data_IF_895609757883
#
_entry.id   IF_895609757883
#
_cell.length_a   1.000
_cell.length_b   1.000
_cell.length_c   1.000
_cell.angle_alpha   90.00
_cell.angle_beta   90.00
_cell.angle_gamma   90.00
#
_symmetry.space_group_name_H-M   'P 1'
#
loop_
_entity.id
_entity.type
_entity.pdbx_description
1 polymer ?
#
# COMPACT_ATOMS: atom_id res chain seq x y z
N UNK A 1 -27.71 2.89 -8.91
CA UNK A 1 -26.55 3.75 -8.17
C UNK A 1 -26.20 5.17 -9.12
N UNK A 2 -25.97 6.21 -8.74
CA UNK A 2 -24.60 6.98 -9.29
C UNK A 2 -23.74 7.38 -8.53
N UNK A 3 -22.24 6.97 -9.41
CA UNK A 3 -21.38 7.19 -8.54
C UNK A 3 -20.97 8.50 -9.20
N UNK A 4 -20.02 9.40 -7.95
CA UNK A 4 -19.72 10.36 -8.79
C UNK A 4 -17.60 10.34 -8.93
N UNK A 5 -17.66 10.85 -9.67
CA UNK A 5 -16.21 10.61 -10.20
C UNK A 5 -15.70 12.05 -10.75
N UNK A 6 -14.20 12.14 -10.10
CA UNK A 6 -13.31 12.97 -10.35
C UNK A 6 -12.70 12.98 -11.76
N UNK A 7 -12.77 14.01 -12.74
CA UNK A 7 -12.33 14.07 -14.05
C UNK A 7 -11.90 15.27 -14.55
N UNK A 8 -10.18 14.92 -14.58
CA UNK A 8 -10.05 16.05 -15.12
C UNK A 8 -9.43 17.05 -13.86
N UNK A 9 -9.66 18.49 -14.17
CA UNK A 9 -9.17 19.81 -13.40
C UNK A 9 -9.90 20.02 -12.05
N UNK A 10 -10.92 18.89 -11.54
CA UNK A 10 -11.52 18.75 -10.91
C UNK A 10 -13.46 19.28 -11.06
N UNK A 11 -13.48 19.01 -12.28
CA UNK A 11 -14.99 18.59 -12.02
C UNK A 11 -15.37 17.14 -12.18
N UNK A 12 -16.50 16.89 -10.64
CA UNK A 12 -17.21 15.82 -11.02
C UNK A 12 -18.59 15.57 -11.60
N UNK A 13 -18.59 14.06 -12.24
CA UNK A 13 -19.49 13.65 -12.55
C UNK A 13 -20.29 12.65 -12.49
N UNK A 14 -21.33 12.49 -12.73
CA UNK A 14 -22.03 11.37 -11.77
C UNK A 14 -22.18 10.74 -13.28
N UNK A 15 -21.92 9.56 -12.88
CA UNK A 15 -21.86 7.80 -13.76
C UNK A 15 -22.73 7.11 -12.96
N UNK A 16 -23.64 6.16 -13.94
CA UNK A 16 -24.55 4.84 -13.42
C UNK A 16 -23.24 3.96 -13.95
N UNK A 17 -23.66 2.70 -13.34
CA UNK A 17 -22.99 1.26 -13.31
C UNK A 17 -22.67 0.50 -15.00
N UNK A 18 -23.71 0.72 -15.27
CA UNK A 18 -23.78 0.18 -17.14
C UNK A 18 -22.68 1.24 -17.66
N UNK A 19 -22.62 2.65 -17.70
CA UNK A 19 -21.85 3.62 -18.35
C UNK A 19 -20.07 2.94 -17.14
N UNK A 20 -19.83 2.76 -16.16
CA UNK A 20 -18.62 2.70 -15.56
C UNK A 20 -18.30 1.12 -16.15
N UNK A 21 -19.15 0.59 -16.51
CA UNK A 21 -18.70 -1.37 -16.88
C UNK A 21 -17.95 -1.05 -17.98
N UNK A 22 -19.04 -0.14 -19.34
CA UNK A 22 -18.96 0.08 -20.42
C UNK A 22 -16.89 0.85 -20.70
N UNK A 23 -16.97 1.63 -19.64
CA UNK A 23 -15.69 2.28 -19.69
C UNK A 23 -14.50 1.19 -19.28
N UNK A 24 -14.41 0.68 -18.19
CA UNK A 24 -13.60 -0.07 -17.53
C UNK A 24 -13.51 -1.05 -18.52
N UNK A 25 -14.29 -1.67 -19.41
CA UNK A 25 -14.25 -3.58 -19.97
C UNK A 25 -14.14 -3.16 -21.53
N UNK A 26 -13.90 -1.90 -22.30
CA UNK A 26 -13.59 -1.20 -23.12
C UNK A 26 -12.48 -1.20 -23.86
N UNK A 27 -11.62 -1.57 -24.68
CA UNK A 27 -10.37 -2.09 -25.46
C UNK A 27 -9.86 -0.57 -25.84
N UNK A 28 -11.22 0.15 -27.08
CA UNK A 28 -11.22 1.47 -27.50
C UNK A 28 -11.80 2.35 -27.01
N UNK A 29 -11.09 3.84 -27.21
CA UNK A 29 -12.02 4.73 -26.55
C UNK A 29 -13.13 4.89 -27.83
N UNK A 30 -13.98 4.48 -28.65
CA UNK A 30 -14.89 4.71 -29.64
C UNK A 30 -15.69 3.48 -29.02
N UNK A 31 -15.28 2.12 -28.11
CA UNK A 31 -16.06 1.84 -27.27
C UNK A 31 -16.76 1.97 -26.40
N UNK A 32 -16.19 2.70 -25.77
CA UNK A 32 -15.73 3.23 -24.40
C UNK A 32 -17.32 4.73 -24.18
N UNK A 33 -16.94 5.31 -25.70
CA UNK A 33 -17.80 6.25 -25.67
C UNK A 33 -18.72 6.63 -26.64
N UNK A 34 -19.26 4.66 -26.96
CA UNK A 34 -20.61 4.53 -27.65
C UNK A 34 -21.80 5.04 -26.69
N UNK A 35 -22.80 6.04 -27.34
CA UNK A 35 -23.96 6.75 -26.67
C UNK A 35 -24.76 6.29 -27.55
N UNK A 36 -26.33 5.89 -26.94
CA UNK A 36 -27.16 5.89 -27.35
C UNK A 36 -28.21 6.77 -28.10
N UNK A 37 -29.04 6.98 -29.85
CA UNK A 37 -28.99 8.26 -30.01
C UNK A 37 -29.77 9.10 -29.09
N UNK A 38 -30.33 9.39 -28.17
CA UNK A 38 -30.80 10.00 -27.29
C UNK A 38 -29.83 11.07 -26.43
N UNK A 39 -28.97 10.52 -25.66
CA UNK A 39 -27.89 10.92 -24.75
C UNK A 39 -26.94 11.52 -26.04
N UNK A 40 -26.32 11.10 -27.20
CA UNK A 40 -25.67 11.98 -28.09
C UNK A 40 -26.48 13.50 -28.21
N UNK A 41 -27.38 13.34 -28.25
CA UNK A 41 -28.94 14.24 -28.60
C UNK A 41 -28.66 15.52 -27.48
N UNK A 42 -28.51 14.74 -26.41
CA UNK A 42 -28.52 15.79 -25.09
C UNK A 42 -27.46 16.22 -25.05
N UNK A 43 -26.14 15.28 -25.12
CA UNK A 43 -24.81 15.56 -24.75
C UNK A 43 -23.97 17.04 -26.08
N UNK A 44 -24.83 17.07 -27.44
CA UNK A 44 -24.59 17.79 -28.01
C UNK A 44 -25.27 19.44 -27.47
N UNK A 45 -26.15 19.59 -26.94
CA UNK A 45 -26.65 20.53 -26.33
C UNK A 45 -26.65 21.09 -25.09
N UNK A 46 -25.50 19.99 -24.44
CA UNK A 46 -24.44 20.61 -23.26
C UNK A 46 -22.96 20.47 -23.97
N UNK A 47 -22.62 20.98 -25.27
CA UNK A 47 -21.69 21.41 -25.24
C UNK A 47 -20.44 19.91 -25.69
N UNK A 48 -21.08 18.95 -25.64
CA UNK A 48 -20.07 17.52 -25.38
C UNK A 48 -19.72 17.24 -24.09
N UNK A 49 -19.88 17.89 -23.23
CA UNK A 49 -19.49 18.08 -21.47
C UNK A 49 -19.41 16.36 -21.84
N UNK A 50 -20.58 15.51 -21.68
CA UNK A 50 -20.50 14.06 -21.35
C UNK A 50 -19.31 12.96 -21.85
N UNK A 51 -19.37 13.85 -23.15
CA UNK A 51 -18.74 12.81 -24.07
C UNK A 51 -16.93 13.29 -23.60
N UNK A 52 -16.71 14.40 -23.27
CA UNK A 52 -15.35 14.66 -23.22
C UNK A 52 -14.86 14.34 -21.32
N UNK A 53 -16.31 14.46 -20.64
CA UNK A 53 -15.96 13.33 -19.27
C UNK A 53 -15.78 11.98 -19.68
N UNK A 54 -16.61 11.18 -20.43
CA UNK A 54 -16.39 9.76 -21.01
C UNK A 54 -14.70 9.72 -21.63
N UNK A 55 -13.97 10.50 -22.28
CA UNK A 55 -12.78 10.45 -22.93
C UNK A 55 -11.70 10.39 -21.84
N UNK A 56 -11.69 11.55 -21.11
CA UNK A 56 -10.84 11.75 -19.88
C UNK A 56 -10.91 10.75 -19.08
N UNK A 57 -12.00 10.22 -18.60
CA UNK A 57 -11.79 9.44 -17.53
C UNK A 57 -11.03 7.80 -18.47
N UNK A 58 -11.36 7.62 -19.78
CA UNK A 58 -10.95 6.46 -20.26
C UNK A 58 -9.76 6.65 -20.51
N UNK A 59 -9.05 7.87 -20.86
CA UNK A 59 -7.66 8.06 -21.05
C UNK A 59 -6.60 8.07 -19.83
N UNK A 60 -7.49 8.64 -18.37
CA UNK A 60 -6.85 8.52 -16.86
C UNK A 60 -6.73 7.40 -16.47
N UNK A 61 -7.87 6.09 -16.76
CA UNK A 61 -7.59 4.56 -16.42
C UNK A 61 -7.06 3.49 -17.56
N UNK A 62 -6.85 4.38 -18.76
CA UNK A 62 -6.17 3.48 -19.66
C UNK A 62 -4.93 3.67 -20.23
N UNK A 63 -3.42 3.19 -19.95
CA UNK A 63 -2.16 3.83 -20.33
C UNK A 63 -2.13 2.86 -21.29
N UNK A 64 -1.07 3.48 -22.59
CA UNK A 64 -0.66 2.96 -23.61
C UNK A 64 0.26 1.71 -23.46
N UNK A 65 0.90 1.27 -22.51
CA UNK A 65 1.59 0.49 -22.55
C UNK A 65 1.23 -1.05 -21.57
N UNK A 66 -0.09 -0.64 -21.18
CA UNK A 66 -0.74 -2.00 -20.24
C UNK A 66 -1.21 -3.17 -21.36
N UNK A 67 -1.58 -2.92 -22.92
CA UNK A 67 -2.29 -3.93 -23.62
C UNK A 67 -2.15 -5.26 -23.48
N UNK A 68 -1.57 -5.87 -22.44
CA UNK A 68 -1.68 -7.19 -22.61
C UNK A 68 -1.39 -7.75 -21.40
N UNK A 69 -1.35 -6.90 -19.95
CA UNK A 69 -1.25 -7.60 -18.69
C UNK A 69 -2.48 -8.26 -17.93
N UNK A 70 -3.25 -8.69 -18.50
CA UNK A 70 -4.64 -8.95 -17.41
C UNK A 70 -4.09 -10.62 -17.15
N UNK A 71 -4.19 -10.66 -15.61
CA UNK A 71 -5.69 -9.76 -14.97
C UNK A 71 -5.23 -8.77 -14.58
N UNK A 72 -4.08 -8.29 -14.21
CA UNK A 72 -3.23 -7.33 -13.41
C UNK A 72 -3.46 -6.16 -14.44
N UNK A 73 -3.92 -6.00 -15.49
CA UNK A 73 -4.04 -4.70 -15.79
C UNK A 73 -5.37 -4.31 -15.61
N UNK A 74 -6.52 -5.04 -15.68
CA UNK A 74 -7.73 -4.78 -15.41
C UNK A 74 -7.91 -4.23 -13.53
N UNK A 75 -6.92 -4.90 -12.90
CA UNK A 75 -7.14 -4.61 -11.28
C UNK A 75 -5.83 -3.17 -11.37
N UNK A 76 -5.37 -2.93 -12.33
CA UNK A 76 -4.97 -1.75 -12.54
C UNK A 76 -5.92 -0.45 -12.43
N UNK A 77 -6.32 -0.71 -13.49
CA UNK A 77 -7.51 0.23 -14.32
C UNK A 77 -8.60 0.46 -12.92
N UNK A 78 -9.29 -0.74 -12.28
CA UNK A 78 -10.12 -0.53 -11.23
C UNK A 78 -9.40 0.40 -9.88
N UNK A 79 -8.57 0.40 -9.75
CA UNK A 79 -7.19 1.22 -8.79
C UNK A 79 -7.36 2.40 -8.93
N UNK A 80 -7.25 2.63 -10.20
CA UNK A 80 -7.29 4.03 -10.95
C UNK A 80 -8.57 4.87 -10.54
N UNK A 81 -9.54 4.35 -11.06
CA UNK A 81 -10.85 4.28 -11.02
C UNK A 81 -11.61 4.28 -9.54
N UNK A 82 -10.60 3.67 -8.69
CA UNK A 82 -11.25 4.03 -7.23
C UNK A 82 -10.74 5.17 -6.75
N UNK A 83 -9.25 5.80 -7.07
CA UNK A 83 -8.52 6.92 -6.71
C UNK A 83 -9.70 8.19 -7.64
N UNK A 84 -10.06 8.00 -8.53
CA UNK A 84 -10.96 9.26 -8.86
C UNK A 84 -12.23 8.85 -8.47
N UNK A 85 -12.82 8.29 -7.75
CA UNK A 85 -13.99 8.52 -7.18
C UNK A 85 -14.18 9.11 -6.22
N UNK A 86 -14.69 10.05 -6.06
CA UNK A 86 -15.32 10.58 -4.05
C UNK A 86 -14.89 9.42 -3.00
N UNK A 87 -14.14 10.35 -2.29
CA UNK A 87 -13.74 10.02 -1.10
C UNK A 87 -15.05 8.82 -0.25
N UNK A 88 -16.10 9.75 -0.33
CA UNK A 88 -17.24 8.67 0.12
C UNK A 88 -17.21 7.10 -0.30
N UNK A 89 -17.09 7.55 -1.71
CA UNK A 89 -17.38 5.90 -2.22
C UNK A 89 -16.17 5.19 -2.84
N UNK A 90 -14.95 5.46 -1.67
CA UNK A 90 -13.75 4.84 -2.38
C UNK A 90 -14.15 3.27 -1.74
N UNK A 91 -14.34 3.20 -0.29
CA UNK A 91 -14.90 2.04 0.24
C UNK A 91 -16.41 1.00 -0.08
N UNK A 92 -16.76 1.61 -1.41
CA UNK A 92 -17.82 0.66 -2.44
C UNK A 92 -17.05 0.02 -3.06
N UNK A 93 -15.82 0.20 -3.54
CA UNK A 93 -14.72 -0.45 -4.75
C UNK A 93 -14.40 -1.60 -4.11
N UNK A 94 -14.88 -3.02 -4.54
CA UNK A 94 -14.29 -4.45 -4.19
C UNK A 94 -14.04 -5.50 -5.16
N UNK A 95 -13.28 -6.25 -4.87
CA UNK A 95 -12.33 -7.12 -5.91
C UNK A 95 -12.82 -8.33 -5.20
N UNK A 96 -14.23 -9.51 -5.29
CA UNK A 96 -13.86 -10.52 -4.86
C UNK A 96 -13.58 -11.85 -6.06
N UNK A 97 -12.32 -12.55 -5.03
CA UNK A 97 -11.62 -13.61 -5.77
C UNK A 97 -12.09 -15.19 -5.41
N UNK A 98 -12.55 -15.89 -6.59
CA UNK A 98 -12.56 -16.83 -6.51
C UNK A 98 -11.21 -17.90 -6.60
N UNK A 99 -10.76 -18.61 -5.63
CA UNK A 99 -9.55 -19.29 -5.43
C UNK A 99 -9.50 -20.38 -6.67
N UNK A 100 -8.17 -21.19 -6.95
CA UNK A 100 -8.24 -22.31 -7.67
C UNK A 100 -8.95 -23.16 -7.28
N UNK A 101 -10.14 -23.92 -7.56
CA UNK A 101 -11.08 -25.18 -7.70
C UNK A 101 -9.91 -26.42 -7.76
N UNK A 102 -10.30 -27.37 -7.45
CA UNK A 102 -9.80 -28.98 -8.42
C UNK A 102 -9.32 -28.89 -9.64
N UNK A 103 -9.98 -28.17 -10.42
CA UNK A 103 -9.75 -28.17 -11.78
C UNK A 103 -8.09 -26.90 -12.38
N UNK A 104 -8.04 -26.42 -10.97
CA UNK A 104 -6.54 -25.36 -11.68
C UNK A 104 -7.20 -24.25 -11.90
N UNK A 105 -8.26 -23.82 -11.60
CA UNK A 105 -8.66 -22.33 -12.77
C UNK A 105 -9.28 -21.59 -11.09
N UNK A 106 -9.07 -20.23 -11.49
CA UNK A 106 -9.56 -19.06 -10.50
C UNK A 106 -10.37 -18.57 -11.35
N UNK A 107 -10.97 -17.20 -10.41
CA UNK A 107 -11.82 -16.14 -11.33
C UNK A 107 -11.29 -14.92 -10.07
N UNK A 108 -12.18 -13.78 -10.74
CA UNK A 108 -12.57 -12.63 -10.40
C UNK A 108 -13.43 -11.93 -10.58
N UNK A 109 -14.08 -11.11 -9.75
CA UNK A 109 -14.94 -9.94 -10.22
C UNK A 109 -14.76 -8.25 -9.12
N UNK A 110 -15.31 -7.44 -10.25
CA UNK A 110 -15.39 -6.32 -9.87
C UNK A 110 -16.22 -5.85 -9.45
N UNK A 111 -15.98 -5.16 -8.44
CA UNK A 111 -17.46 -4.23 -7.76
C UNK A 111 -17.78 -3.43 -7.48
N UNK A 112 -18.67 -2.87 -7.52
CA UNK A 112 -19.07 -0.90 -6.89
C UNK A 112 -20.57 -1.61 -5.71
N UNK A 113 -20.21 -1.77 -4.64
CA UNK A 113 -21.20 -2.01 -3.66
C UNK A 113 -21.51 -3.34 -4.35
N UNK A 114 -23.50 -3.04 -4.12
CA UNK A 114 -23.76 -4.47 -4.59
C UNK A 114 -24.00 -4.74 -6.06
N UNK A 115 -23.25 -4.29 -7.45
CA UNK A 115 -23.24 -4.14 -8.56
C UNK A 115 -22.16 -4.86 -9.24
N UNK A 116 -21.72 -5.77 -9.64
CA UNK A 116 -20.50 -6.54 -10.42
C UNK A 116 -20.42 -5.29 -11.64
N UNK A 117 -19.39 -5.03 -12.25
CA UNK A 117 -19.18 -4.26 -13.15
C UNK A 117 -18.02 -4.33 -13.89
N UNK A 118 -17.77 -5.99 -13.87
CA UNK A 118 -16.69 -6.87 -14.73
C UNK A 118 -16.53 -7.93 -13.55
N UNK A 119 -16.25 -9.38 -14.70
CA UNK A 119 -16.33 -10.45 -14.03
C UNK A 119 -15.64 -11.12 -15.32
N UNK A 120 -14.24 -11.73 -14.43
CA UNK A 120 -13.47 -12.74 -15.80
C UNK A 120 -14.57 -14.41 -15.53
N UNK A 121 -13.80 -14.70 -16.87
CA UNK A 121 -14.20 -15.88 -16.56
C UNK A 121 -13.27 -17.15 -16.37
N UNK A 122 -13.28 -18.25 -16.54
CA UNK A 122 -12.28 -19.28 -15.31
C UNK A 122 -10.96 -18.74 -15.89
N UNK A 123 -10.03 -18.53 -15.29
CA UNK A 123 -8.70 -18.95 -16.17
C UNK A 123 -7.87 -19.80 -15.28
N UNK A 124 -7.66 -20.35 -16.13
CA UNK A 124 -6.04 -21.02 -15.73
C UNK A 124 -4.97 -20.37 -14.71
N UNK A 125 -4.34 -21.26 -13.92
CA UNK A 125 -2.94 -20.79 -13.24
C UNK A 125 -1.61 -21.07 -13.89
N UNK A 126 -1.48 -19.95 -14.84
CA UNK A 126 0.06 -20.25 -15.48
C UNK A 126 0.63 -18.58 -15.37
N UNK A 127 2.03 -18.86 -16.13
CA UNK A 127 2.80 -17.87 -16.26
C UNK A 127 1.70 -16.09 -16.69
N UNK A 128 0.62 -16.46 -17.35
CA UNK A 128 0.15 -15.06 -18.12
C UNK A 128 -0.60 -14.78 -17.42
N UNK A 129 -1.65 -15.85 -16.45
CA UNK A 129 -3.03 -15.80 -15.57
C UNK A 129 -2.49 -15.81 -14.17
N UNK A 130 -1.25 -15.85 -13.46
CA UNK A 130 -0.65 -16.01 -12.42
C UNK A 130 -1.94 -15.13 -11.06
N UNK A 131 -2.35 -16.69 -10.02
CA UNK A 131 -3.45 -16.35 -9.53
C UNK A 131 -2.72 -15.41 -8.40
N UNK A 132 -1.87 -15.84 -7.83
CA UNK A 132 -0.41 -15.24 -6.66
C UNK A 132 -0.18 -13.88 -6.75
N UNK A 133 0.11 -13.56 -7.88
CA UNK A 133 0.30 -12.22 -8.86
C UNK A 133 -1.04 -11.06 -8.55
N UNK A 134 -1.40 -11.58 -8.73
CA UNK A 134 -3.53 -10.74 -8.69
C UNK A 134 -3.66 -10.88 -7.13
N UNK A 135 -3.85 -11.97 -6.37
CA UNK A 135 -3.70 -11.83 -5.02
C UNK A 135 -2.84 -10.76 -4.45
N UNK A 136 -2.14 -10.72 -4.51
CA UNK A 136 -0.57 -9.94 -4.09
C UNK A 136 -1.13 -8.61 -4.87
N UNK A 137 -1.40 -7.82 -5.84
CA UNK A 137 -1.76 -7.53 -6.21
C UNK A 137 -3.10 -6.23 -6.15
N UNK A 138 -4.20 -7.16 -5.30
CA UNK A 138 -5.34 -6.63 -4.79
C UNK A 138 -5.03 -6.63 -3.16
N UNK A 139 -4.19 -7.00 -2.46
CA UNK A 139 -3.40 -6.85 -1.38
C UNK A 139 -2.86 -5.39 -1.45
N UNK A 140 -2.05 -5.39 -2.64
CA UNK A 140 -1.19 -3.92 -2.79
C UNK A 140 -2.56 -2.92 -2.95
N UNK A 141 -3.44 -3.13 -3.72
CA UNK A 141 -4.49 -2.35 -3.84
C UNK A 141 -5.07 -1.41 -2.79
N UNK A 142 -5.65 -2.20 -2.05
CA UNK A 142 -6.68 -2.27 -0.53
C UNK A 142 -5.60 -1.84 0.40
N UNK A 143 -4.61 -2.02 0.49
CA UNK A 143 -3.19 -1.27 1.41
C UNK A 143 -2.95 0.04 0.56
N UNK A 144 -3.09 0.62 -0.09
CA UNK A 144 -2.62 2.04 -0.86
C UNK A 144 -3.79 2.87 -0.48
N UNK A 145 -5.22 1.68 -0.88
CA UNK A 145 -6.32 2.66 -0.45
C UNK A 145 -6.74 3.00 1.10
N UNK A 146 -6.26 2.14 2.10
CA UNK A 146 -6.41 2.23 3.61
C UNK A 146 -4.98 3.38 4.21
N UNK A 147 -4.12 3.40 3.33
CA UNK A 147 -3.19 4.49 3.58
C UNK A 147 -3.58 5.81 3.39
N UNK A 148 -4.51 6.00 2.10
CA UNK A 148 -4.86 6.93 1.40
C UNK A 148 -5.94 7.74 1.75
N UNK A 149 -7.25 6.83 2.45
CA UNK A 149 -7.71 7.11 3.35
C UNK A 149 -7.50 7.87 5.40
N UNK A 150 -6.76 7.66 4.99
CA UNK A 150 -6.10 7.57 6.76
C UNK A 150 -4.98 8.82 6.76
N UNK A 151 -4.89 9.68 5.56
CA UNK A 151 -4.11 10.77 5.37
C UNK A 151 -3.08 11.30 6.85
N UNK A 152 -3.71 11.54 7.76
CA UNK A 152 -2.93 12.43 9.03
C UNK A 152 -2.21 10.96 9.98
N UNK A 153 -2.55 9.90 9.68
CA UNK A 153 -2.14 8.89 10.59
C UNK A 153 -0.74 8.16 9.83
N UNK A 154 -0.08 8.62 8.64
CA UNK A 154 0.82 8.34 8.26
C UNK A 154 2.25 9.41 7.63
N UNK A 155 1.57 10.68 8.18
CA UNK A 155 2.43 12.22 8.61
C UNK A 155 3.58 11.44 8.76
N UNK A 156 4.98 12.67 8.46
CA UNK A 156 5.85 12.86 9.50
C UNK A 156 5.76 13.12 11.15
N UNK A 157 4.35 14.00 11.11
CA UNK A 157 4.81 14.03 12.55
C UNK A 157 3.90 12.88 13.61
N UNK A 158 2.72 12.35 12.89
CA UNK A 158 2.13 11.59 13.42
C UNK A 158 3.27 10.09 13.30
N UNK A 159 3.69 9.74 12.86
CA UNK A 159 5.17 8.80 12.76
C UNK A 159 6.11 9.05 14.29
N UNK A 160 6.77 10.59 13.74
CA UNK A 160 7.73 10.90 15.18
C UNK A 160 6.75 11.22 16.47
N UNK A 161 5.27 11.68 16.34
CA UNK A 161 5.00 10.94 18.07
C UNK A 161 4.55 9.43 18.03
N UNK A 162 4.35 8.63 17.39
CA UNK A 162 4.72 7.44 17.88
C UNK A 162 5.75 6.92 18.75
N UNK A 163 7.16 7.28 17.57
CA UNK A 163 8.17 7.10 18.00
C UNK A 163 8.80 7.66 19.62
N UNK A 164 7.94 8.87 19.58
CA UNK A 164 8.45 9.71 21.12
C UNK A 164 7.41 8.80 22.08
N UNK A 165 6.10 8.27 21.98
CA UNK A 165 5.11 7.18 22.47
C UNK A 165 5.99 5.94 23.01
N UNK A 166 7.02 5.96 22.10
CA UNK A 166 7.34 4.35 22.25
C UNK A 166 8.61 4.19 23.01
N UNK A 167 9.48 5.70 22.27
CA UNK A 167 10.41 5.81 23.96
C UNK A 167 10.53 5.77 25.27
N UNK A 168 9.25 6.36 25.37
CA UNK A 168 8.99 6.44 26.93
C UNK A 168 7.51 6.12 27.27
N UNK A 169 7.23 5.09 28.59
CA UNK A 169 5.97 4.60 28.94
C UNK A 169 5.60 6.39 29.87
N UNK A 170 6.70 7.07 30.50
CA UNK A 170 6.25 8.64 31.22
C UNK A 170 6.31 9.53 30.69
N UNK A 171 4.89 10.19 31.01
CA UNK A 171 4.38 11.37 30.33
C UNK A 171 5.46 12.51 30.12
N UNK A 172 6.01 12.52 31.58
CA UNK A 172 7.23 13.82 31.56
C UNK A 172 7.99 13.80 30.63
N UNK A 173 9.07 12.48 30.99
CA UNK A 173 10.01 12.17 29.77
C UNK A 173 9.53 12.75 27.86
N UNK A 174 7.88 11.95 27.96
CA UNK A 174 7.51 12.34 26.53
C UNK A 174 7.30 14.01 26.32
N UNK A 175 6.96 14.55 27.35
CA UNK A 175 7.00 16.28 26.90
C UNK A 175 8.41 16.68 26.60
N UNK A 176 8.91 16.43 27.59
CA UNK A 176 10.35 16.64 27.36
C UNK A 176 11.02 16.22 26.15
N UNK A 177 10.73 15.07 25.38
CA UNK A 177 10.95 14.75 23.80
C UNK A 177 10.58 15.74 23.11
N UNK A 178 9.48 15.73 23.48
CA UNK A 178 8.60 16.96 22.68
C UNK A 178 9.37 18.13 22.52
N UNK A 179 9.60 18.83 23.54
CA UNK A 179 10.14 20.30 23.73
C UNK A 179 11.25 20.34 23.27
N UNK A 180 12.29 19.38 23.64
CA UNK A 180 13.78 19.19 22.80
C UNK A 180 13.82 18.93 21.71
N UNK A 181 12.65 18.59 20.88
CA UNK A 181 12.84 17.93 19.64
C UNK A 181 14.11 18.69 18.51
N UNK A 182 13.87 20.01 18.43
CA UNK A 182 14.92 20.97 17.75
C UNK A 182 16.57 21.58 18.19
N UNK A 183 16.58 20.86 19.80
CA UNK A 183 17.49 21.25 20.74
C UNK A 183 19.06 20.36 19.92
N UNK A 184 19.49 20.78 19.81
CA UNK A 184 21.09 20.40 19.43
C UNK A 184 22.05 19.53 20.50
N UNK A 185 21.55 20.03 21.91
CA UNK A 185 21.97 19.46 23.16
C UNK A 185 21.83 18.08 22.85
N UNK A 186 20.81 17.74 22.31
CA UNK A 186 20.25 15.92 22.41
C UNK A 186 20.87 15.22 21.03
N UNK A 187 21.68 16.17 20.13
CA UNK A 187 22.20 15.40 19.18
C UNK A 187 23.63 14.64 19.63
N UNK A 188 23.84 13.76 18.45
CA UNK A 188 24.65 12.35 18.68
C UNK A 188 25.80 13.13 19.10
N UNK A 189 26.45 13.96 18.96
CA UNK A 189 27.89 14.48 18.97
C UNK A 189 27.61 14.87 20.60
N UNK A 190 26.73 14.62 21.09
CA UNK A 190 26.84 15.39 22.67
C UNK A 190 25.91 14.21 23.33
N UNK A 191 25.93 12.75 22.59
CA UNK A 191 25.77 11.44 23.77
C UNK A 191 27.07 11.11 23.99
N UNK A 192 26.90 10.71 25.77
CA UNK A 192 28.09 10.43 26.32
C UNK A 192 28.10 8.84 26.57
N UNK A 193 27.31 8.57 27.06
CA UNK A 193 27.08 6.82 27.17
C UNK A 193 25.05 6.63 27.13
N UNK A 194 25.44 5.50 26.65
CA UNK A 194 23.92 4.36 26.86
C UNK A 194 24.22 3.51 27.84
N UNK A 195 23.23 3.07 29.13
CA UNK A 195 23.82 2.55 30.35
C UNK A 195 22.60 1.95 30.91
N UNK A 196 22.55 0.96 31.57
CA UNK A 196 21.61 0.29 32.19
C UNK A 196 20.62 1.07 33.51
N UNK A 197 19.26 0.96 33.33
CA UNK A 197 18.98 1.42 34.38
C UNK A 197 18.33 0.22 35.65
N UNK A 198 18.76 0.92 36.97
CA UNK A 198 17.99 0.10 37.95
C UNK A 198 16.66 -1.24 37.56
N UNK A 199 15.51 -0.70 37.07
CA UNK A 199 14.51 -0.77 36.01
C UNK A 199 14.94 -1.60 34.87
N UNK A 200 14.89 -2.98 34.76
CA UNK A 200 15.15 -3.50 33.15
C UNK A 200 14.62 -3.16 32.18
N UNK A 201 13.48 -2.57 32.30
CA UNK A 201 12.23 -2.14 31.09
C UNK A 201 13.07 -1.06 30.84
N UNK A 202 14.00 0.19 31.23
CA UNK A 202 14.30 1.20 30.55
C UNK A 202 15.82 1.37 30.77
N UNK A 203 16.54 1.97 30.18
CA UNK A 203 17.77 2.47 30.19
C UNK A 203 18.14 3.97 29.93
N UNK A 204 18.97 4.11 30.07
CA UNK A 204 19.38 5.83 30.23
C UNK A 204 20.64 6.06 29.22
N UNK A 205 20.12 7.31 28.36
CA UNK A 205 21.16 7.46 27.56
C UNK A 205 21.38 9.15 27.98
N UNK A 206 22.65 9.04 28.23
CA UNK A 206 23.44 10.40 28.95
C UNK A 206 24.12 11.33 27.82
N UNK A 207 23.26 12.91 27.59
CA UNK A 207 24.04 13.60 27.23
C UNK A 207 24.90 14.25 27.97
N UNK A 208 25.40 15.59 27.46
CA UNK A 208 26.34 16.64 27.98
C UNK A 208 25.18 17.13 28.75
N UNK A 209 23.96 17.47 28.12
CA UNK A 209 23.10 18.43 29.30
C UNK A 209 21.98 17.49 30.27
N UNK A 210 22.30 16.45 30.09
CA UNK A 210 21.46 15.77 31.18
C UNK A 210 20.64 14.15 30.63
N UNK A 211 20.25 13.55 31.46
CA UNK A 211 19.91 12.30 31.23
C UNK A 211 18.29 11.95 30.85
N UNK A 212 18.42 10.88 29.69
CA UNK A 212 17.09 10.64 28.95
C UNK A 212 16.61 9.13 29.47
N UNK A 213 15.82 8.80 30.41
CA UNK A 213 15.17 7.18 30.99
C UNK A 213 14.73 7.38 29.71
N UNK A 214 14.85 6.24 29.18
CA UNK A 214 13.92 5.68 27.65
C UNK A 214 13.64 3.72 27.84
N UNK A 215 12.77 3.86 27.52
CA UNK A 215 11.60 2.50 27.36
C UNK A 215 13.09 1.33 27.09
N UNK A 216 13.45 0.05 27.47
CA UNK A 216 13.73 -1.04 27.06
C UNK A 216 13.01 -2.18 27.21
N UNK A 217 12.05 -1.85 26.58
CA UNK A 217 10.93 -3.10 26.38
C UNK A 217 11.33 -3.84 24.68
N UNK A 218 11.27 -5.18 24.59
CA UNK A 218 11.63 -5.66 23.38
C UNK A 218 10.45 -5.12 22.34
N UNK A 219 10.54 -4.62 21.38
CA UNK A 219 10.13 -4.16 19.97
C UNK A 219 9.58 -5.67 19.31
N UNK A 220 7.94 -5.31 19.15
CA UNK A 220 7.07 -6.41 18.39
C UNK A 220 7.14 -6.63 16.63
N UNK A 221 6.88 -5.18 16.40
CA UNK A 221 6.62 -4.36 15.32
C UNK A 221 8.13 -3.26 14.51
N UNK A 222 8.74 -3.52 15.32
CA UNK A 222 10.25 -2.33 15.29
C UNK A 222 10.09 -1.21 15.55
N UNK A 223 9.00 -0.65 16.81
CA UNK A 223 8.82 0.22 17.51
C UNK A 223 10.22 0.88 18.34
N UNK A 224 10.26 2.02 18.10
CA UNK A 224 11.46 2.80 18.45
C UNK A 224 12.00 2.96 19.57
N UNK A 225 11.89 1.93 20.33
CA UNK A 225 12.60 1.64 21.45
C UNK A 225 13.70 0.16 21.97
N UNK A 226 14.11 0.09 23.28
CA UNK A 226 15.05 -0.92 22.92
C UNK A 226 16.30 -0.91 22.15
N UNK A 227 16.64 -2.59 22.26
CA UNK A 227 17.94 -2.65 21.05
C UNK A 227 17.85 -1.39 19.51
N UNK A 228 16.45 -1.26 19.10
CA UNK A 228 16.16 -0.67 17.94
C UNK A 228 16.90 1.07 18.19
N UNK A 229 16.72 1.56 19.38
CA UNK A 229 16.85 2.81 19.79
C UNK A 229 18.05 2.95 20.07
N UNK A 230 18.51 1.86 21.47
CA UNK A 230 19.97 1.54 21.59
C UNK A 230 21.00 2.09 20.14
N UNK A 231 21.03 1.19 19.10
CA UNK A 231 21.52 1.08 17.98
C UNK A 231 21.15 2.51 17.06
N UNK A 232 20.57 3.18 17.26
CA UNK A 232 20.21 4.40 16.24
C UNK A 232 20.92 5.37 17.12
N UNK A 233 20.74 5.74 18.83
CA UNK A 233 21.42 6.69 19.30
C UNK A 233 23.28 6.46 19.04
N UNK A 234 23.72 5.30 19.29
CA UNK A 234 25.18 5.10 19.00
C UNK A 234 25.64 4.98 17.60
N UNK A 235 24.93 4.66 16.75
CA UNK A 235 25.59 4.49 15.44
C UNK A 235 24.66 5.46 13.82
N UNK A 236 23.56 5.71 14.39
CA UNK A 236 22.75 6.87 13.94
C UNK A 236 23.47 7.78 14.27
N UNK A 237 23.70 8.81 12.39
CA UNK A 237 23.67 10.31 12.34
C UNK A 237 22.41 11.24 12.40
N UNK A 238 22.31 11.96 13.65
CA UNK A 238 21.51 12.85 13.92
C UNK A 238 21.92 14.05 14.77
N UNK A 239 21.51 15.45 13.79
CA UNK A 239 22.18 16.55 14.70
C UNK A 239 21.04 17.19 16.45
N UNK A 240 19.64 16.34 16.06
CA UNK A 240 18.59 16.38 17.43
C UNK A 240 18.11 15.66 17.45
N UNK A 241 16.88 15.35 18.20
CA UNK A 241 15.67 14.38 18.81
C UNK A 241 15.09 14.31 17.84
N UNK A 242 14.23 15.43 16.82
CA UNK A 242 13.91 15.34 15.58
C UNK A 242 14.56 14.32 14.02
N UNK A 243 15.35 14.98 13.98
CA UNK A 243 16.17 14.00 12.84
C UNK A 243 16.34 12.41 13.46
N UNK A 244 16.05 12.06 15.05
CA UNK A 244 16.09 10.66 15.28
C UNK A 244 14.94 10.15 14.85
N UNK A 245 13.79 11.01 15.90
CA UNK A 245 12.65 10.76 15.49
C UNK A 245 12.01 10.39 14.19
N UNK A 246 12.43 11.03 13.46
CA UNK A 246 11.90 11.11 11.70
C UNK A 246 12.40 9.53 10.86
N UNK A 247 13.86 8.99 11.69
CA UNK A 247 14.70 7.91 11.14
C UNK A 247 13.36 6.93 10.84
N UNK A 248 13.54 6.69 9.25
CA UNK A 248 12.97 5.06 9.08
C UNK A 248 11.46 5.65 8.43
N UNK A 249 10.84 6.54 8.68
CA UNK A 249 9.50 7.09 8.24
C UNK A 249 9.14 6.68 6.96
N UNK A 250 8.39 6.13 6.63
CA UNK A 250 7.39 5.12 5.26
C UNK A 250 8.74 4.54 4.67
N UNK A 251 9.56 3.91 5.53
CA UNK A 251 10.04 2.13 5.62
C UNK A 251 9.60 1.28 6.30
N UNK A 252 10.60 0.21 5.96
CA UNK A 252 10.37 -1.11 6.46
C UNK A 252 10.33 -0.97 8.01
N UNK A 253 11.22 -0.04 8.66
CA UNK A 253 11.49 0.29 9.83
C UNK A 253 10.19 1.15 10.46
N UNK A 254 9.22 1.41 9.90
CA UNK A 254 7.97 1.84 10.60
C UNK A 254 6.96 1.69 10.97
N UNK A 255 6.82 1.52 12.34
CA UNK A 255 6.14 0.63 13.03
C UNK A 255 4.90 0.90 12.93
N UNK A 256 3.87 1.74 12.42
CA UNK A 256 3.13 2.25 12.32
C UNK A 256 2.42 1.48 11.08
N UNK A 257 3.22 1.78 9.77
CA UNK A 257 3.48 1.18 8.63
C UNK A 257 2.78 -0.34 8.54
N UNK A 258 4.07 -0.88 9.56
CA UNK A 258 3.90 -2.01 9.51
C UNK A 258 2.36 -2.61 10.46
N UNK A 259 2.18 -2.03 11.76
CA UNK A 259 0.74 -2.27 12.14
C UNK A 259 -0.39 -2.18 11.23
N UNK A 260 -0.44 -0.98 10.01
CA UNK A 260 -1.53 -1.11 9.21
C UNK A 260 -1.10 -1.82 8.04
N UNK A 261 0.11 -2.41 7.95
CA UNK A 261 -0.06 -4.10 7.00
C UNK A 261 -0.20 -5.06 7.50
N UNK A 262 -0.54 -5.47 8.90
CA UNK A 262 -0.61 -6.82 9.17
C UNK A 262 -2.03 -7.32 9.15
N UNK A 263 -3.05 -6.44 9.08
CA UNK A 263 -4.87 -7.05 8.25
C UNK A 263 -4.92 -7.86 6.94
N UNK A 264 -3.38 -6.87 6.00
CA UNK A 264 -3.30 -7.15 4.85
C UNK A 264 -2.82 -8.29 4.54
N UNK A 265 -1.52 -8.75 5.59
CA UNK A 265 -0.97 -9.62 4.93
C UNK A 265 -1.74 -11.10 6.23
N UNK A 266 -2.64 -10.86 6.87
CA UNK A 266 -3.50 -12.05 6.98
C UNK A 266 -4.47 -12.58 6.12
N UNK A 267 -5.42 -11.02 5.23
CA UNK A 267 -6.15 -10.80 4.68
C UNK A 267 -5.49 -12.23 2.99
N UNK A 268 -4.01 -11.70 2.64
CA UNK A 268 -3.56 -12.80 1.78
C UNK A 268 -3.27 -14.62 2.17
N UNK A 269 -3.44 -14.37 3.22
CA UNK A 269 -3.10 -15.79 3.96
C UNK A 269 -4.35 -16.38 3.69
N UNK A 270 -5.26 -15.98 3.86
CA UNK A 270 -6.67 -16.74 3.48
C UNK A 270 -7.34 -16.55 2.39
N UNK A 271 -6.76 -15.53 1.68
CA UNK A 271 -7.26 -15.77 0.21
C UNK A 271 -5.72 -16.99 -0.82
N UNK A 272 -5.06 -17.23 0.08
CA UNK A 272 -4.01 -18.23 -0.79
C UNK A 272 -4.04 -19.80 -0.02
N UNK A 273 -5.48 -19.85 1.31
CA UNK A 273 -5.92 -20.97 1.71
C UNK A 273 -4.78 -22.03 1.84
N UNK A 274 -3.34 -22.03 1.79
CA UNK A 274 -2.47 -23.37 1.67
C UNK A 274 -1.17 -22.89 1.39
N UNK A 275 -0.98 -21.65 0.03
CA UNK A 275 -0.13 -21.19 0.15
C UNK A 275 1.24 -20.40 0.47
N UNK A 276 2.58 -21.23 0.65
CA UNK A 276 3.60 -20.37 1.63
C UNK A 276 3.78 -18.90 1.04
N UNK A 277 3.46 -17.94 1.90
CA UNK A 277 3.78 -16.76 1.70
C UNK A 277 5.16 -16.41 1.24
N UNK A 278 6.11 -16.96 1.29
CA UNK A 278 7.65 -17.57 1.20
C UNK A 278 7.79 -17.95 -0.57
N UNK A 279 7.06 -18.44 -1.07
CA UNK A 279 6.88 -18.99 -1.99
C UNK A 279 7.79 -18.10 -3.08
N UNK A 280 8.65 -18.70 -3.84
CA UNK A 280 9.49 -17.50 -4.68
C UNK A 280 8.71 -16.40 -5.25
N UNK A 281 7.86 -16.71 -6.01
CA UNK A 281 7.05 -15.95 -6.92
C UNK A 281 6.12 -15.07 -6.21
N UNK A 282 5.56 -15.56 -5.07
CA UNK A 282 5.06 -14.88 -4.22
C UNK A 282 5.96 -13.46 -3.35
N UNK A 283 6.49 -13.84 -3.47
CA UNK A 283 7.75 -13.19 -2.34
C UNK A 283 8.42 -11.98 -3.49
N UNK A 284 8.23 -12.56 -4.76
CA UNK A 284 8.84 -11.69 -5.93
C UNK A 284 7.81 -10.45 -6.17
N UNK A 285 6.16 -10.81 -6.31
CA UNK A 285 5.46 -10.11 -6.45
C UNK A 285 5.26 -8.69 -5.34
N UNK A 286 5.20 -9.28 -3.86
CA UNK A 286 5.33 -8.65 -2.79
C UNK A 286 6.50 -7.58 -2.53
N UNK A 287 7.58 -8.05 -3.22
CA UNK A 287 8.66 -6.83 -3.54
C UNK A 287 8.70 -5.92 -4.48
N UNK A 288 7.34 -6.06 -5.15
CA UNK A 288 7.40 -5.38 -6.49
C UNK A 288 5.74 -4.00 -5.72
N UNK A 289 5.27 -4.75 -4.82
CA UNK A 289 4.22 -3.54 -4.47
C UNK A 289 4.83 -2.50 -3.88
N UNK A 290 5.13 -1.51 -4.07
CA UNK A 290 5.77 -0.24 -3.62
C UNK A 290 4.73 0.50 -2.35
N UNK A 291 5.13 0.75 -1.39
CA UNK A 291 4.41 2.06 -0.35
C UNK A 291 5.71 2.38 0.21
N UNK A 292 5.05 3.70 0.26
CA UNK A 292 5.78 5.10 0.89
C UNK A 292 7.36 4.79 0.00
N UNK A 293 8.41 4.75 0.84
CA UNK A 293 9.98 4.33 0.70
C UNK A 293 10.27 2.85 0.66
N UNK A 294 9.14 1.82 1.12
CA UNK A 294 9.68 0.66 0.89
C UNK A 294 8.82 -0.21 0.06
N UNK A 295 8.38 -1.65 0.37
CA UNK A 295 7.75 -2.33 -0.28
C UNK A 295 6.55 -3.84 0.66
N UNK A 296 5.33 -4.09 0.08
CA UNK A 296 4.57 -4.81 0.96
C UNK A 296 5.74 -5.80 1.57
N UNK A 297 6.66 -6.54 0.78
CA UNK A 297 7.38 -8.16 1.46
C UNK A 297 8.34 -7.09 1.96
N UNK A 298 8.79 -6.29 2.39
CA UNK A 298 9.57 -6.05 3.44
C UNK A 298 8.98 -5.97 4.78
N UNK A 299 7.42 -5.51 4.07
CA UNK A 299 6.83 -4.98 5.71
C UNK A 299 6.27 -6.47 6.35
N UNK A 300 6.19 -7.25 5.23
CA UNK A 300 5.60 -8.38 5.93
C UNK A 300 6.76 -9.69 6.71
N UNK A 301 7.85 -9.04 6.47
CA UNK A 301 9.02 -9.97 6.84
C UNK A 301 9.35 -10.62 5.66
N UNK A 302 9.08 -11.02 4.44
CA UNK A 302 9.39 -11.49 4.03
C UNK A 302 10.43 -11.74 3.15
N UNK A 303 11.47 -12.45 3.09
CA UNK A 303 12.65 -12.61 2.64
C UNK A 303 12.44 -12.43 0.66
N UNK A 304 13.53 -11.27 0.32
CA UNK A 304 13.62 -11.40 -1.00
C UNK A 304 14.07 -12.68 -1.49
N UNK A 305 12.99 -13.33 -2.57
CA UNK A 305 13.44 -14.86 -3.02
C UNK A 305 14.62 -14.51 -4.15
N UNK A 306 16.02 -15.67 -3.71
CA UNK A 306 16.92 -14.90 -4.93
C UNK A 306 16.82 -15.80 -5.98
N UNK A 307 16.74 -15.01 -7.28
CA UNK A 307 16.29 -15.64 -8.28
C UNK A 307 17.51 -16.27 -8.95
N UNK A 308 17.71 -17.56 -8.89
CA UNK A 308 18.71 -18.42 -9.42
C UNK A 308 18.58 -18.81 -10.98
N UNK A 309 19.32 -17.85 -12.03
CA UNK A 309 19.02 -17.61 -12.70
C UNK A 309 18.92 -19.33 -14.06
N UNK A 310 19.27 -20.59 -12.76
CA UNK A 310 19.51 -21.43 -13.38
C UNK A 310 18.22 -22.45 -13.68
N UNK A 311 17.47 -21.98 -13.03
CA UNK A 311 16.18 -22.66 -12.99
C UNK A 311 15.20 -22.67 -14.23
N UNK A 312 15.21 -21.49 -15.01
CA UNK A 312 14.76 -21.44 -16.45
C UNK A 312 15.26 -22.36 -17.18
N UNK A 313 16.60 -23.56 -17.02
CA UNK A 313 17.17 -24.10 -17.79
C UNK A 313 16.59 -25.60 -17.58
N UNK A 314 16.07 -25.86 -16.44
CA UNK A 314 15.92 -26.91 -16.31
C UNK A 314 14.43 -27.45 -16.96
N UNK A 315 14.01 -26.95 -16.85
CA UNK A 315 12.67 -27.10 -17.04
C UNK A 315 11.96 -26.82 -18.45
N UNK A 316 13.18 -26.01 -19.32
CA UNK A 316 13.19 -26.22 -20.79
C UNK A 316 14.13 -27.42 -21.45
N UNK A 317 14.75 -28.08 -20.49
CA UNK A 317 15.62 -29.76 -21.17
C UNK A 317 14.78 -30.56 -21.17
N UNK A 318 13.46 -30.99 -20.02
CA UNK A 318 12.84 -31.56 -20.10
C UNK A 318 12.10 -31.62 -21.25
N UNK A 319 11.52 -31.01 -21.80
CA UNK A 319 10.76 -31.11 -23.25
C UNK A 319 11.32 -30.84 -24.85
N UNK A 320 12.97 -31.49 -24.28
CA UNK A 320 13.33 -32.59 -25.73
C UNK A 320 13.34 -33.61 -26.01
#
# INVERSE_FOLDING_TARGET
>A
MAIEISVGKQQNFNFNESRIDRIISANTLAEASKMGLWDKIKDYFQGGVKRQAIETLFNSIHRPSEQNREPLGMLEKFERLTELAHPRHQNDFLVDVHAPGKDGKWGYALRIAEHTVYQAGMLADTPETPFNDFCVGKIGMEFRQFVAHHPDSFTLDSYMESNIQCMSDDPDTQQMLRSSLDDSRYGRENLLAVTEHADPSKFIARFKTGDLVLSNRISSNMEFRGDRLKSELWHGDYQNLRDLCAKGHLTEQDSMLRYAATPQKEALRQLMDDYALDAPDVARALHQQPVGHTTLGKLFGIPQAVVNQQTHLHTLLSLV
#
